data_IF_815051330512
#
_entry.id   IF_815051330512
#
_cell.length_a   1.000
_cell.length_b   1.000
_cell.length_c   1.000
_cell.angle_alpha   90.00
_cell.angle_beta   90.00
_cell.angle_gamma   90.00
#
_symmetry.space_group_name_H-M   'P 1'
#
loop_
_entity.id
_entity.type
_entity.pdbx_description
1 polymer ?
#
# COMPACT_ATOMS: atom_id res chain seq x y z
N UNK A 1 4.27 -0.38 0.05
CA UNK A 1 5.55 -0.87 -1.21
C UNK A 1 6.52 -1.55 -0.68
N UNK A 2 6.71 -2.49 -1.90
CA UNK A 2 7.69 -3.66 -1.73
C UNK A 2 9.19 -3.00 -1.94
N UNK A 3 10.34 -2.37 -1.50
CA UNK A 3 11.57 -1.83 -1.28
C UNK A 3 12.24 -2.31 -2.32
N UNK A 4 12.42 -3.72 -2.35
CA UNK A 4 13.06 -4.70 -3.65
C UNK A 4 12.92 -3.99 -4.74
N UNK A 5 12.10 -3.55 -5.07
CA UNK A 5 11.71 -3.09 -6.58
C UNK A 5 12.29 -1.61 -7.09
N UNK A 6 12.59 -0.88 -5.51
CA UNK A 6 13.46 0.29 -6.41
C UNK A 6 14.50 0.51 -5.27
N UNK A 7 15.27 -0.53 -4.96
CA UNK A 7 16.31 -0.40 -4.05
C UNK A 7 17.33 -0.77 -5.46
N UNK A 8 16.62 -2.14 -5.86
CA UNK A 8 17.78 -2.97 -7.41
C UNK A 8 18.10 -3.71 -6.20
N UNK A 9 18.03 -4.80 -5.26
CA UNK A 9 18.53 -5.56 -3.90
C UNK A 9 18.52 -6.63 -4.38
N UNK A 10 18.79 -6.85 -5.45
CA UNK A 10 18.96 -8.60 -6.16
C UNK A 10 19.91 -8.38 -7.46
N UNK A 11 20.59 -9.44 -7.71
CA UNK A 11 21.06 -10.04 -9.27
C UNK A 11 20.42 -9.67 -10.12
N UNK A 12 19.21 -9.25 -10.68
CA UNK A 12 18.06 -9.82 -11.43
C UNK A 12 17.38 -9.20 -12.04
N UNK A 13 17.34 -8.02 -11.15
CA UNK A 13 15.96 -6.68 -11.28
C UNK A 13 16.92 -5.21 -11.90
N UNK A 14 16.72 -4.70 -12.47
CA UNK A 14 16.88 -3.13 -12.45
C UNK A 14 15.92 -2.59 -11.88
N UNK A 15 16.08 -1.58 -10.88
CA UNK A 15 15.37 -0.51 -10.13
C UNK A 15 14.35 0.00 -11.27
N UNK A 16 12.74 -0.51 -10.31
CA UNK A 16 11.58 0.33 -11.49
C UNK A 16 11.82 2.09 -10.96
N UNK A 17 11.61 2.52 -12.56
CA UNK A 17 11.68 3.83 -12.03
C UNK A 17 10.50 4.23 -11.19
N UNK A 18 10.76 5.50 -10.69
CA UNK A 18 9.98 5.87 -9.50
C UNK A 18 8.72 6.18 -10.00
N UNK A 19 8.25 6.56 -11.16
CA UNK A 19 6.67 6.70 -11.66
C UNK A 19 5.88 5.44 -11.80
N UNK A 20 6.87 4.00 -12.24
CA UNK A 20 6.47 2.45 -11.64
C UNK A 20 5.83 2.29 -10.53
N UNK A 21 6.35 3.12 -9.55
CA UNK A 21 6.40 2.74 -8.26
C UNK A 21 5.19 3.45 -7.84
N UNK A 22 5.11 4.78 -8.31
CA UNK A 22 3.86 5.27 -7.62
C UNK A 22 2.61 5.10 -8.43
N UNK A 23 2.23 4.31 -10.09
CA UNK A 23 1.56 3.96 -10.11
C UNK A 23 1.25 2.53 -9.61
N UNK A 24 1.85 2.12 -8.83
CA UNK A 24 1.24 0.79 -8.07
C UNK A 24 0.68 1.10 -7.06
N UNK A 25 1.48 2.03 -6.46
CA UNK A 25 1.10 2.94 -4.67
C UNK A 25 -0.82 3.29 -5.20
N UNK A 26 -0.90 3.66 -6.43
CA UNK A 26 -2.16 4.67 -6.78
C UNK A 26 -3.29 3.57 -7.25
N UNK A 27 -2.89 2.31 -7.87
CA UNK A 27 -3.97 1.43 -7.81
C UNK A 27 -4.05 0.29 -6.76
N UNK A 28 -3.58 0.66 -5.77
CA UNK A 28 -3.95 -0.18 -4.97
C UNK A 28 -5.11 0.30 -4.29
N UNK A 29 -4.30 2.14 -3.63
CA UNK A 29 -5.10 3.01 -3.14
C UNK A 29 -6.77 3.23 -3.46
N UNK A 30 -6.11 3.32 -5.15
CA UNK A 30 -7.91 3.55 -5.78
C UNK A 30 -8.76 2.43 -5.63
N UNK A 31 -8.09 1.20 -6.08
CA UNK A 31 -9.03 -0.35 -6.08
C UNK A 31 -9.47 -0.66 -4.23
N UNK A 32 -8.61 -0.31 -3.39
CA UNK A 32 -8.82 -0.23 -1.79
C UNK A 32 -10.09 0.95 -1.38
N UNK A 33 -10.46 2.09 -2.07
CA UNK A 33 -11.13 3.35 -2.16
C UNK A 33 -12.49 2.35 -2.33
N UNK A 34 -12.41 2.50 -3.98
CA UNK A 34 -13.69 1.74 -4.64
C UNK A 34 -14.39 0.67 -3.94
N UNK A 35 -13.32 -0.35 -3.72
CA UNK A 35 -14.12 -1.74 -2.70
C UNK A 35 -14.43 -1.06 -1.74
N UNK A 36 -14.33 -0.07 -1.09
CA UNK A 36 -14.70 0.30 0.42
C UNK A 36 -15.53 1.15 0.61
N UNK A 37 -16.24 1.75 -0.41
CA UNK A 37 -16.90 2.82 -1.15
C UNK A 37 -17.88 3.12 -0.01
N UNK A 38 -19.05 2.09 0.12
CA UNK A 38 -20.02 2.29 0.97
C UNK A 38 -19.69 2.22 2.45
N UNK A 39 -18.61 2.05 2.67
CA UNK A 39 -18.01 1.60 4.52
C UNK A 39 -17.78 3.29 5.44
N UNK A 40 -18.16 3.34 6.50
CA UNK A 40 -18.61 4.52 7.44
C UNK A 40 -17.17 5.15 7.09
N UNK A 41 -15.97 4.67 7.44
CA UNK A 41 -14.33 5.11 7.49
C UNK A 41 -14.12 5.47 6.13
N UNK A 42 -14.79 5.32 5.37
CA UNK A 42 -13.97 5.21 3.61
C UNK A 42 -15.19 6.42 2.88
N UNK A 43 -16.44 6.60 3.36
CA UNK A 43 -17.29 8.36 3.28
C UNK A 43 -17.02 9.09 4.04
N UNK A 44 -16.49 9.05 5.25
CA UNK A 44 -15.62 9.92 6.43
C UNK A 44 -14.57 10.43 5.50
N UNK A 45 -13.27 9.67 5.18
CA UNK A 45 -12.21 9.76 4.62
C UNK A 45 -12.74 11.01 3.40
N UNK A 46 -13.51 10.45 2.17
CA UNK A 46 -13.54 11.24 0.92
C UNK A 46 -14.95 12.28 1.34
N UNK A 47 -15.30 12.79 2.12
CA UNK A 47 -16.48 13.55 2.57
C UNK A 47 -15.51 15.43 2.13
N UNK A 48 -16.70 16.09 1.79
CA UNK A 48 -16.40 17.63 1.06
C UNK A 48 -15.47 18.03 2.75
N UNK A 49 -15.53 17.82 3.56
CA UNK A 49 -14.87 18.50 4.92
C UNK A 49 -13.41 17.54 5.25
N UNK A 50 -13.40 16.62 4.48
CA UNK A 50 -11.97 16.01 5.15
C UNK A 50 -11.16 15.55 3.49
N UNK A 51 -11.51 15.73 2.48
CA UNK A 51 -11.26 15.51 0.73
C UNK A 51 -9.51 16.35 0.62
N UNK A 52 -9.62 17.30 1.38
CA UNK A 52 -8.79 18.22 1.68
C UNK A 52 -7.70 17.99 2.23
N UNK A 53 -7.94 17.52 3.47
CA UNK A 53 -7.16 16.56 4.99
C UNK A 53 -7.38 15.35 4.76
N UNK A 54 -7.28 14.39 3.71
CA UNK A 54 -6.74 13.25 3.74
C UNK A 54 -5.38 12.72 3.97
N UNK A 55 -5.21 11.81 4.94
CA UNK A 55 -3.86 11.44 5.35
C UNK A 55 -3.30 10.05 5.03
N UNK A 56 -2.16 9.94 4.40
CA UNK A 56 -1.98 8.67 4.05
C UNK A 56 -0.59 8.13 4.62
N UNK A 57 -0.14 7.02 5.31
CA UNK A 57 1.58 7.00 5.40
C UNK A 57 1.66 5.45 3.99
N UNK A 58 3.23 5.88 4.14
CA UNK A 58 3.35 5.04 2.92
C UNK A 58 4.94 4.60 3.70
N UNK A 59 4.33 3.21 3.99
CA UNK A 59 5.17 1.99 4.88
C UNK A 59 6.07 0.90 3.30
N UNK A 60 6.95 0.63 4.00
CA UNK A 60 7.55 -0.16 3.10
C UNK A 60 7.81 -1.45 3.96
N UNK A 61 7.85 -3.00 2.92
CA UNK A 61 8.22 -4.30 3.27
C UNK A 61 9.61 -4.09 2.48
N UNK A 62 10.22 -5.45 2.81
CA UNK A 62 11.63 -5.94 2.36
C UNK A 62 11.08 -6.74 1.07
N UNK A 63 10.11 -7.30 0.98
CA UNK A 63 10.04 -8.19 -0.74
C UNK A 63 8.52 -8.36 -0.72
N UNK A 64 8.29 -9.79 -1.65
CA UNK A 64 6.22 -9.96 -2.34
C UNK A 64 6.33 -10.48 -0.87
N UNK A 65 7.08 -11.94 -0.66
CA UNK A 65 6.57 -12.86 0.59
C UNK A 65 6.14 -11.96 1.93
N UNK A 66 6.77 -11.23 2.22
CA UNK A 66 6.38 -10.30 3.62
C UNK A 66 5.08 -9.41 3.34
N UNK A 67 5.09 -8.64 1.71
CA UNK A 67 3.67 -8.31 1.81
C UNK A 67 2.61 -9.27 1.55
N UNK A 68 2.67 -10.35 0.97
CA UNK A 68 1.90 -11.29 0.85
C UNK A 68 1.53 -12.12 2.32
N UNK A 69 2.06 -11.61 3.22
CA UNK A 69 2.22 -12.61 4.85
C UNK A 69 1.29 -11.18 5.49
N UNK A 70 1.53 -10.46 4.97
CA UNK A 70 1.05 -8.77 5.50
C UNK A 70 -0.69 -8.72 5.27
N UNK A 71 -0.47 -9.26 3.77
CA UNK A 71 -1.87 -9.39 3.26
C UNK A 71 -3.09 -10.25 4.06
N UNK A 72 -2.44 -11.31 4.44
CA UNK A 72 -2.96 -12.76 5.09
C UNK A 72 -3.50 -12.20 6.50
N UNK A 73 -2.48 -11.49 7.03
CA UNK A 73 -2.67 -10.91 8.39
C UNK A 73 -3.50 -9.95 8.41
N UNK A 74 -3.81 -9.21 7.68
CA UNK A 74 -5.18 -8.32 7.65
C UNK A 74 -6.56 -9.06 7.19
N UNK A 75 -6.34 -9.83 6.48
CA UNK A 75 -7.72 -10.81 6.10
C UNK A 75 -8.03 -11.30 7.65
N UNK A 76 -7.20 -11.59 8.31
CA UNK A 76 -7.59 -12.51 9.80
C UNK A 76 -7.76 -11.72 10.81
N UNK A 77 -7.81 -10.31 10.70
CA UNK A 77 -7.95 -9.32 11.58
C UNK A 77 -9.37 -8.45 11.36
N UNK A 78 -9.80 -8.71 9.61
CA UNK A 78 -11.23 -8.14 9.47
C UNK A 78 -10.43 -6.43 8.94
N UNK A 79 -9.26 -6.65 8.49
CA UNK A 79 -8.93 -5.30 7.93
C UNK A 79 -9.11 -5.29 6.47
N UNK A 80 -10.13 -4.48 5.62
CA UNK A 80 -10.11 -4.46 4.47
C UNK A 80 -9.14 -3.65 3.77
N UNK A 81 -8.59 -4.16 2.57
CA UNK A 81 -7.39 -3.70 2.22
C UNK A 81 -7.57 -4.03 0.58
N UNK A 82 -6.54 -3.85 -0.38
CA UNK A 82 -6.23 -4.69 -1.83
C UNK A 82 -4.95 -4.77 -1.96
N UNK A 83 -4.75 -6.06 -2.23
CA UNK A 83 -3.23 -6.09 -2.45
C UNK A 83 -3.93 -6.33 -3.83
N UNK A 84 -2.63 -5.01 -4.56
CA UNK A 84 -2.53 -5.33 -6.24
C UNK A 84 -1.09 -5.83 -6.52
N UNK A 85 -1.72 -6.87 -7.87
CA UNK A 85 -0.70 -7.75 -8.51
C UNK A 85 -0.69 -7.52 -9.80
N UNK A 86 0.59 -7.01 -10.08
CA UNK A 86 0.36 -7.18 -11.65
C UNK A 86 0.94 -8.12 -12.23
N UNK A 87 0.10 -7.58 -13.97
CA UNK A 87 -0.38 -8.77 -14.81
C UNK A 87 0.25 -8.50 -15.93
N UNK A 88 1.01 -9.17 -16.59
CA UNK A 88 0.37 -10.51 -17.02
C UNK A 88 1.34 -11.96 -15.86
N UNK A 89 2.75 -10.63 -14.97
CA UNK A 89 3.39 -11.19 -14.76
C UNK A 89 3.16 -12.21 -13.11
N UNK A 90 2.06 -11.72 -12.71
CA UNK A 90 1.02 -11.90 -11.42
C UNK A 90 1.88 -11.46 -9.93
N UNK A 91 2.62 -10.77 -10.19
CA UNK A 91 3.48 -10.50 -9.41
C UNK A 91 2.89 -9.22 -8.09
N UNK A 92 2.73 -9.64 -6.89
CA UNK A 92 2.66 -8.60 -5.67
C UNK A 92 3.40 -7.50 -5.80
N UNK A 93 2.91 -6.11 -5.69
CA UNK A 93 3.61 -5.18 -6.13
C UNK A 93 3.45 -4.10 -4.80
N UNK A 94 2.36 -3.73 -4.57
CA UNK A 94 1.35 -3.00 -3.51
C UNK A 94 0.64 -3.55 -2.72
N UNK A 95 -0.02 -3.03 -1.73
CA UNK A 95 -0.92 -3.21 -0.19
C UNK A 95 -1.57 -1.74 -0.36
N UNK A 96 -2.61 -1.56 -0.55
CA UNK A 96 -3.12 -0.41 0.34
C UNK A 96 -4.41 -0.80 1.17
N UNK A 97 -4.52 -0.21 2.60
CA UNK A 97 -5.90 -0.40 3.12
C UNK A 97 -6.68 0.47 2.67
N UNK A 98 -8.07 0.01 2.80
CA UNK A 98 -9.38 1.21 2.98
C UNK A 98 -9.18 2.09 4.27
N UNK A 99 -9.48 3.52 4.30
CA UNK A 99 -9.11 4.50 5.35
C UNK A 99 -10.02 3.57 6.83
N UNK A 100 -9.05 3.45 7.40
CA UNK A 100 -9.58 3.58 9.27
C UNK A 100 -8.95 4.16 10.26
N UNK A 101 -9.34 4.11 11.25
CA UNK A 101 -8.73 5.08 12.05
C UNK A 101 -7.58 4.15 12.33
N UNK A 102 -6.47 5.36 12.78
CA UNK A 102 -4.88 4.65 13.20
C UNK A 102 -4.71 3.68 14.23
N UNK A 103 -5.81 3.84 15.06
CA UNK A 103 -5.85 2.92 16.47
C UNK A 103 -6.06 1.55 16.05
N UNK A 104 -7.12 1.50 14.57
CA UNK A 104 -7.57 0.16 14.31
C UNK A 104 -5.78 -0.49 13.70
N UNK A 105 -4.99 0.19 12.46
CA UNK A 105 -4.03 0.09 11.86
C UNK A 105 -2.77 0.03 12.24
N UNK A 106 -2.11 0.49 13.14
CA UNK A 106 -1.38 0.76 13.75
C UNK A 106 -0.80 -0.37 14.60
N UNK A 107 -1.62 -1.43 15.16
CA UNK A 107 -1.06 -2.44 15.69
C UNK A 107 -0.52 -3.54 14.69
N UNK A 108 -0.59 -3.53 13.59
CA UNK A 108 -0.28 -4.46 12.28
C UNK A 108 1.04 -4.07 12.07
N UNK A 109 0.65 -2.60 11.67
CA UNK A 109 1.81 -1.66 10.77
C UNK A 109 2.81 -1.34 11.85
N UNK A 110 3.01 -1.02 12.93
CA UNK A 110 4.01 -0.49 13.58
C UNK A 110 5.46 -0.75 13.03
N UNK A 111 5.82 -2.44 12.98
CA UNK A 111 7.07 -2.90 12.91
C UNK A 111 7.79 -2.04 11.24
N UNK A 112 6.83 -2.07 10.65
CA UNK A 112 6.79 -1.32 9.33
C UNK A 112 8.09 0.12 9.60
N UNK A 113 8.60 0.48 8.13
CA UNK A 113 9.50 1.55 8.10
C UNK A 113 8.69 2.59 6.99
N UNK A 114 8.51 3.82 7.38
CA UNK A 114 8.59 4.79 6.42
C UNK A 114 8.89 4.50 5.15
N UNK A 115 8.40 4.45 3.89
CA UNK A 115 8.83 4.29 2.54
C UNK A 115 10.22 5.67 2.56
N UNK A 116 11.18 5.05 1.70
CA UNK A 116 12.69 6.37 1.78
C UNK A 116 12.67 6.16 0.46
N UNK A 117 11.91 5.95 -0.55
CA UNK A 117 11.89 6.14 -2.36
C UNK A 117 12.18 7.94 -2.30
N UNK A 118 13.16 8.11 -2.93
CA UNK A 118 13.69 9.33 -3.28
C UNK A 118 14.10 9.11 -4.63
N UNK A 119 13.62 10.46 -5.30
CA UNK A 119 14.07 11.02 -6.82
C UNK A 119 15.60 11.37 -6.09
N UNK A 120 16.42 10.15 -6.63
CA UNK A 120 17.83 10.94 -6.40
C UNK A 120 18.04 11.49 -8.15
N UNK A 121 18.44 12.98 -7.73
CA UNK A 121 19.33 13.66 -9.05
C UNK A 121 20.25 13.06 -9.39
#
# INVERSE_FOLDING_TARGET
LRRDLWRGEGEAFVSWPLGAIVAQGCHAATAALWASRDEVDTKAYCSDDNLDHMHKAVLEVKGEAQLRTLSEKLTKEGIQHKLWVEQPENVATCLATAPLPKSRIYPHVKKLQLCKASVTK
#
